data_IF_495834176398
#
_entry.id   IF_495834176398
#
_cell.length_a   1.000
_cell.length_b   1.000
_cell.length_c   1.000
_cell.angle_alpha   90.00
_cell.angle_beta   90.00
_cell.angle_gamma   90.00
#
_symmetry.space_group_name_H-M   'P 1'
#
loop_
_entity.id
_entity.type
_entity.pdbx_description
1 polymer ?
#
# COMPACT_ATOMS: atom_id res chain seq x y z
N UNK A 1 -2.71 -29.36 -14.24
CA UNK A 1 -3.70 -28.81 -15.32
C UNK A 1 -3.99 -27.45 -14.52
N UNK A 2 -3.16 -26.37 -14.86
CA UNK A 2 -3.35 -24.96 -13.39
C UNK A 2 -4.23 -24.23 -14.35
N UNK A 3 -6.08 -23.69 -13.69
CA UNK A 3 -6.38 -22.71 -13.99
C UNK A 3 -5.57 -21.59 -13.95
N UNK A 4 -5.52 -21.07 -14.84
CA UNK A 4 -5.45 -19.20 -15.04
C UNK A 4 -6.31 -18.83 -14.49
N UNK A 5 -7.19 -18.47 -13.18
CA UNK A 5 -7.71 -17.74 -12.76
C UNK A 5 -7.88 -16.57 -13.28
N UNK A 6 -8.74 -16.04 -14.43
CA UNK A 6 -8.96 -14.47 -15.16
C UNK A 6 -8.46 -13.55 -14.36
N UNK A 7 -7.73 -12.97 -13.84
CA UNK A 7 -7.81 -11.92 -12.30
C UNK A 7 -7.99 -11.05 -13.17
N UNK A 8 -9.61 -10.97 -12.39
CA UNK A 8 -10.31 -9.61 -13.21
C UNK A 8 -9.34 -8.07 -12.81
N UNK A 9 -9.54 -7.02 -13.64
CA UNK A 9 -8.64 -5.89 -13.37
C UNK A 9 -9.23 -5.85 -11.88
N UNK A 10 -7.89 -5.26 -11.46
CA UNK A 10 -8.79 -4.27 -10.00
C UNK A 10 -9.29 -2.94 -10.19
N UNK A 11 -10.23 -2.56 -9.10
CA UNK A 11 -10.65 -1.44 -9.52
C UNK A 11 -10.31 -0.28 -9.89
N UNK A 12 -8.62 -0.32 -9.30
CA UNK A 12 -7.88 0.92 -9.76
C UNK A 12 -7.94 0.82 -11.30
N UNK A 13 -7.43 -0.53 -12.02
CA UNK A 13 -7.16 -0.75 -13.13
C UNK A 13 -8.34 -0.31 -13.85
N UNK A 14 -9.52 -0.87 -13.58
CA UNK A 14 -10.81 -0.43 -14.17
C UNK A 14 -10.80 1.29 -14.26
N UNK A 15 -10.59 1.91 -13.13
CA UNK A 15 -10.66 2.88 -13.32
C UNK A 15 -9.64 3.93 -14.12
N UNK A 16 -8.82 3.07 -13.93
CA UNK A 16 -7.13 4.27 -15.10
C UNK A 16 -8.15 3.89 -16.83
N UNK A 17 -8.78 2.50 -16.82
CA UNK A 17 -9.21 2.44 -17.92
C UNK A 17 -10.39 3.34 -18.43
N UNK A 18 -11.07 3.88 -17.38
CA UNK A 18 -12.06 4.95 -17.80
C UNK A 18 -11.59 6.19 -18.00
N UNK A 19 -10.83 6.56 -17.21
CA UNK A 19 -10.48 7.93 -17.27
C UNK A 19 -9.31 7.73 -18.99
N UNK A 20 -9.01 6.77 -19.14
CA UNK A 20 -8.24 6.86 -20.27
C UNK A 20 -8.96 6.84 -21.71
N UNK A 21 -10.60 6.02 -21.08
CA UNK A 21 -11.69 6.70 -22.41
C UNK A 21 -12.20 7.79 -22.05
N UNK A 22 -12.43 8.23 -21.43
CA UNK A 22 -13.10 9.43 -20.84
C UNK A 22 -11.92 10.82 -21.64
N UNK A 23 -10.42 10.54 -21.31
CA UNK A 23 -9.45 11.56 -22.44
C UNK A 23 -9.58 11.20 -23.84
N UNK A 24 -9.94 10.32 -24.28
CA UNK A 24 -10.16 9.69 -25.86
C UNK A 24 -11.84 10.80 -26.32
N UNK A 25 -12.75 10.55 -25.66
CA UNK A 25 -13.34 10.98 -26.31
C UNK A 25 -14.18 12.81 -26.12
N UNK A 26 -13.02 12.91 -25.17
CA UNK A 26 -13.01 14.67 -24.26
C UNK A 26 -12.09 15.67 -25.11
N UNK A 27 -11.07 14.71 -26.08
CA UNK A 27 -10.60 14.84 -26.63
C UNK A 27 -10.72 16.53 -28.21
N UNK A 28 -10.15 17.59 -27.25
CA UNK A 28 -10.57 18.66 -28.23
C UNK A 28 -11.89 19.64 -27.90
N UNK A 29 -12.92 19.03 -26.71
CA UNK A 29 -13.18 19.91 -26.13
C UNK A 29 -13.18 20.68 -24.74
N UNK A 30 -12.90 21.93 -24.48
CA UNK A 30 -11.84 22.74 -23.71
C UNK A 30 -12.96 22.92 -22.56
N UNK A 31 -12.36 21.96 -21.26
CA UNK A 31 -12.75 21.51 -19.76
C UNK A 31 -13.18 20.50 -19.96
N UNK A 32 -13.54 19.63 -20.40
CA UNK A 32 -13.60 17.99 -20.46
C UNK A 32 -12.16 17.72 -20.58
N UNK A 33 -11.24 17.79 -21.31
CA UNK A 33 -9.88 17.52 -21.47
C UNK A 33 -9.20 17.98 -19.90
N UNK A 34 -9.27 18.98 -19.35
CA UNK A 34 -9.22 19.37 -18.11
C UNK A 34 -9.21 18.79 -16.84
N UNK A 35 -10.37 17.91 -17.36
CA UNK A 35 -10.97 17.54 -15.90
C UNK A 35 -10.68 16.11 -15.97
N UNK A 36 -10.08 15.58 -17.28
CA UNK A 36 -9.97 14.28 -17.74
C UNK A 36 -8.34 13.97 -17.25
N UNK A 37 -7.53 15.17 -17.49
CA UNK A 37 -6.47 15.37 -16.71
C UNK A 37 -6.46 15.64 -15.47
N UNK A 38 -6.98 16.12 -14.72
CA UNK A 38 -6.97 16.35 -13.49
C UNK A 38 -7.38 15.35 -12.64
N UNK A 39 -8.28 14.04 -13.65
CA UNK A 39 -9.00 12.99 -12.73
C UNK A 39 -7.74 12.13 -13.16
N UNK A 40 -6.98 11.80 -13.85
CA UNK A 40 -5.55 11.05 -14.14
C UNK A 40 -4.42 11.22 -13.58
N UNK A 41 -4.39 12.92 -12.62
CA UNK A 41 -3.64 13.07 -11.87
C UNK A 41 -3.80 12.66 -10.52
N UNK A 42 -4.93 12.39 -10.03
CA UNK A 42 -5.67 12.22 -8.64
C UNK A 42 -5.52 10.57 -8.83
N UNK A 43 -5.80 10.26 -9.84
CA UNK A 43 -5.72 8.71 -9.23
C UNK A 43 -4.29 8.09 -9.53
N UNK A 44 -3.35 8.69 -10.23
CA UNK A 44 -1.88 8.51 -10.00
C UNK A 44 -1.53 8.99 -8.59
N UNK A 45 -2.15 9.78 -8.17
CA UNK A 45 -1.33 10.16 -6.46
C UNK A 45 -1.99 9.08 -5.49
N UNK A 46 -3.30 8.86 -5.89
CA UNK A 46 -4.26 7.42 -4.92
C UNK A 46 -3.04 5.89 -5.30
N UNK A 47 -2.90 5.79 -6.46
CA UNK A 47 -2.33 4.54 -6.91
C UNK A 47 -0.79 4.50 -6.25
N UNK A 48 -0.38 5.44 -6.35
CA UNK A 48 0.83 5.72 -6.03
C UNK A 48 1.03 6.11 -4.17
N UNK A 49 0.17 6.66 -3.48
CA UNK A 49 -0.08 6.49 -2.04
C UNK A 49 -0.68 5.21 -1.51
N UNK A 50 -1.00 4.35 -1.90
CA UNK A 50 -2.00 2.49 -1.96
C UNK A 50 -0.66 2.47 -1.89
N UNK A 51 0.08 1.84 -3.14
CA UNK A 51 1.61 1.23 -3.18
C UNK A 51 1.98 1.88 -2.10
N UNK A 52 2.81 2.40 -1.90
CA UNK A 52 3.28 3.32 -0.81
C UNK A 52 2.99 2.76 0.59
N UNK A 53 1.85 2.81 1.05
CA UNK A 53 1.03 1.93 1.93
C UNK A 53 1.21 0.79 2.21
N UNK A 54 0.61 -0.14 0.90
CA UNK A 54 0.91 -1.68 1.48
C UNK A 54 2.59 -1.73 1.65
N UNK A 55 3.41 -1.31 1.04
CA UNK A 55 4.55 -1.30 1.44
C UNK A 55 5.31 -1.48 2.61
N UNK A 56 5.06 -0.19 3.43
CA UNK A 56 5.12 0.37 4.77
C UNK A 56 4.27 -1.24 5.64
N UNK A 57 2.92 -1.65 5.07
CA UNK A 57 2.33 -2.44 6.39
C UNK A 57 3.21 -4.30 5.62
N UNK A 58 3.80 -3.94 4.63
CA UNK A 58 4.12 -5.64 4.40
C UNK A 58 5.80 -5.29 5.20
N UNK A 59 6.58 -4.33 5.03
CA UNK A 59 7.87 -4.14 5.71
C UNK A 59 7.27 -4.49 7.46
N UNK A 60 6.30 -4.02 8.14
CA UNK A 60 5.70 -4.15 9.42
C UNK A 60 5.19 -5.66 9.67
N UNK A 61 4.91 -6.48 8.61
CA UNK A 61 4.54 -7.70 9.13
C UNK A 61 5.82 -8.81 8.82
N UNK A 62 6.67 -8.26 7.91
CA UNK A 62 8.26 -9.14 7.89
C UNK A 62 8.78 -8.89 9.24
N UNK A 63 8.84 -7.37 9.82
CA UNK A 63 9.81 -7.34 10.83
C UNK A 63 8.63 -7.68 12.20
N UNK A 64 7.50 -7.95 11.85
CA UNK A 64 6.95 -8.86 13.08
C UNK A 64 7.08 -10.39 13.04
N UNK A 65 7.18 -10.95 11.78
CA UNK A 65 7.74 -12.49 11.67
C UNK A 65 9.13 -12.64 12.08
N UNK A 66 10.18 -11.60 11.89
CA UNK A 66 11.24 -11.94 12.23
C UNK A 66 11.71 -11.46 13.48
N UNK A 67 10.72 -10.92 14.98
CA UNK A 67 10.99 -10.91 15.86
C UNK A 67 9.96 -11.85 16.25
N UNK A 68 9.05 -12.46 15.69
CA UNK A 68 8.55 -13.72 16.34
C UNK A 68 9.61 -14.63 16.12
N UNK A 69 10.26 -14.77 15.45
CA UNK A 69 11.30 -15.69 14.81
C UNK A 69 12.68 -16.23 16.28
N UNK A 70 12.79 -14.57 16.34
CA UNK A 70 13.68 -14.30 17.38
C UNK A 70 13.54 -14.54 18.54
N UNK A 71 12.17 -14.47 18.93
CA UNK A 71 11.40 -14.73 20.77
C UNK A 71 11.12 -16.09 20.76
N UNK A 72 10.38 -17.26 19.45
CA UNK A 72 11.00 -18.16 19.49
C UNK A 72 11.90 -19.46 19.45
N UNK A 73 12.76 -18.52 19.24
CA UNK A 73 14.43 -19.33 19.29
C UNK A 73 15.51 -18.61 20.57
N UNK A 74 14.42 -17.78 21.22
CA UNK A 74 14.95 -17.66 22.79
C UNK A 74 15.68 -18.64 23.60
N UNK A 75 16.65 -18.42 24.13
CA UNK A 75 17.22 -20.07 24.80
C UNK A 75 16.55 -19.59 26.06
N UNK A 76 15.96 -20.50 26.94
CA UNK A 76 15.01 -20.51 28.14
C UNK A 76 15.35 -19.78 29.17
N UNK A 77 16.89 -19.22 29.07
CA UNK A 77 17.66 -18.96 29.96
C UNK A 77 17.90 -17.19 29.44
N UNK A 78 17.53 -16.83 28.21
CA UNK A 78 17.61 -15.47 27.66
C UNK A 78 16.08 -14.77 27.54
N UNK A 79 16.06 -14.20 28.59
CA UNK A 79 14.89 -13.37 28.80
C UNK A 79 15.29 -11.99 28.28
N UNK A 80 14.02 -11.41 27.39
CA UNK A 80 13.85 -10.14 26.74
C UNK A 80 13.28 -9.53 27.58
N UNK A 81 14.20 -8.06 28.18
CA UNK A 81 13.23 -7.18 29.09
C UNK A 81 12.35 -6.51 28.24
N UNK A 82 11.94 -5.40 28.90
CA UNK A 82 10.43 -4.58 28.28
C UNK A 82 10.67 -3.42 27.69
N UNK A 83 12.41 -3.43 28.15
CA UNK A 83 12.84 -1.73 27.06
C UNK A 83 13.57 -2.87 25.57
N UNK A 84 13.86 -4.04 25.75
CA UNK A 84 14.00 -4.29 24.36
C UNK A 84 13.07 -5.02 23.80
N UNK A 85 11.89 -5.25 24.39
CA UNK A 85 11.13 -5.52 23.23
C UNK A 85 10.31 -3.97 22.99
N UNK A 86 10.21 -2.74 23.93
CA UNK A 86 10.12 -1.59 23.28
C UNK A 86 10.80 -1.45 21.88
N UNK A 87 12.21 -1.51 22.26
CA UNK A 87 13.14 -1.19 20.89
C UNK A 87 12.74 -2.28 19.70
N UNK A 88 12.46 -3.13 19.81
CA UNK A 88 11.85 -4.59 18.59
C UNK A 88 10.47 -3.92 17.97
N UNK A 89 9.59 -3.43 19.20
CA UNK A 89 8.09 -3.15 18.30
C UNK A 89 8.23 -1.63 17.94
N UNK A 90 9.12 -0.50 18.00
CA UNK A 90 9.12 0.77 17.71
C UNK A 90 9.06 0.81 16.20
N UNK A 91 10.09 0.22 15.49
CA UNK A 91 9.64 0.27 13.62
C UNK A 91 8.96 -0.52 13.36
N UNK A 92 8.06 -1.54 14.21
CA UNK A 92 7.00 -2.06 13.42
C UNK A 92 6.10 -0.93 13.81
N UNK A 93 5.77 -0.20 14.61
CA UNK A 93 4.70 0.57 14.86
C UNK A 93 4.93 1.99 14.01
N UNK A 94 6.13 1.94 13.39
CA UNK A 94 6.42 3.49 12.53
C UNK A 94 6.23 3.38 11.01
N UNK A 95 6.68 1.75 10.95
CA UNK A 95 5.68 1.54 9.57
C UNK A 95 4.62 1.72 9.47
N UNK A 96 3.76 0.95 10.30
CA UNK A 96 2.16 0.57 10.38
C UNK A 96 1.75 2.04 9.87
N UNK A 97 2.24 3.09 11.20
CA UNK A 97 1.79 4.95 11.65
C UNK A 97 2.05 5.19 9.66
N UNK A 98 3.13 5.13 9.44
CA UNK A 98 3.40 5.51 7.97
C UNK A 98 2.34 5.03 6.44
N UNK A 99 2.34 3.84 6.83
CA UNK A 99 1.51 2.85 5.91
C UNK A 99 -0.10 3.52 6.49
N UNK A 100 -0.71 3.15 7.56
CA UNK A 100 -2.09 3.89 7.87
C UNK A 100 -1.87 5.45 7.22
N UNK A 101 -1.03 6.43 7.31
CA UNK A 101 -1.58 7.62 6.72
C UNK A 101 -1.54 7.90 5.47
N UNK A 102 -0.67 6.90 4.45
CA UNK A 102 -0.39 6.80 3.14
C UNK A 102 -1.85 6.50 2.61
N UNK A 103 -2.29 5.54 3.04
CA UNK A 103 -3.31 4.61 3.08
C UNK A 103 -4.52 5.79 2.80
N UNK A 104 -4.60 6.08 4.37
CA UNK A 104 -5.80 7.29 4.57
C UNK A 104 -5.65 8.69 3.93
N UNK A 105 -4.77 8.87 2.96
CA UNK A 105 -4.70 9.91 2.53
C UNK A 105 -5.15 9.62 0.94
N UNK A 106 -5.67 8.20 0.68
CA UNK A 106 -6.32 8.35 -0.50
C UNK A 106 -7.94 7.48 -0.39
N UNK A 107 -8.04 7.41 0.63
CA UNK A 107 -9.74 6.92 1.40
C UNK A 107 -10.78 8.40 1.96
#
# INVERSE_FOLDING_TARGET
>A
MSAKAKLEPSLLQQLHLQIKQLRAVSAGHEGCDAIAENLEQHYLQADAGLTRGIVHVHAANQSLHAMMTLLLNCQEDQQVNCEQMVALLEPIRQELQAGFRQISEVM
#
